data_IF_232078414681
#
_entry.id   IF_232078414681
#
_cell.length_a   1.000
_cell.length_b   1.000
_cell.length_c   1.000
_cell.angle_alpha   90.00
_cell.angle_beta   90.00
_cell.angle_gamma   90.00
#
_symmetry.space_group_name_H-M   'P 1'
#
loop_
_entity.id
_entity.type
_entity.pdbx_description
1 polymer ?
#
# COMPACT_ATOMS: atom_id res chain seq x y z
N UNK A 1 -35.59 8.43 -0.27
CA UNK A 1 -34.18 8.45 -0.03
C UNK A 1 -34.08 6.75 -0.18
N UNK A 2 -32.98 6.30 -1.06
CA UNK A 2 -32.86 5.08 -1.19
C UNK A 2 -32.21 4.26 -0.65
N UNK A 3 -32.35 3.46 0.17
CA UNK A 3 -31.79 2.87 1.43
C UNK A 3 -31.36 1.36 1.03
N UNK A 4 -30.12 0.88 0.88
CA UNK A 4 -29.85 -0.41 0.00
C UNK A 4 -30.15 -1.49 1.49
N UNK A 5 -30.80 -2.56 1.53
CA UNK A 5 -31.09 -3.01 2.67
C UNK A 5 -30.19 -4.18 3.23
N UNK A 6 -30.21 -4.56 4.44
CA UNK A 6 -28.72 -5.37 4.65
C UNK A 6 -28.48 -6.53 4.05
N UNK A 7 -30.18 -7.31 3.34
CA UNK A 7 -29.70 -8.53 2.71
C UNK A 7 -29.17 -7.93 0.79
N UNK A 8 -30.00 -7.26 0.57
CA UNK A 8 -28.94 -6.84 -1.07
C UNK A 8 -27.59 -6.46 -1.05
N UNK A 9 -27.26 -5.77 0.25
CA UNK A 9 -25.45 -5.29 0.54
C UNK A 9 -24.56 -6.85 -0.40
N UNK A 10 -25.27 -7.63 0.01
CA UNK A 10 -24.12 -8.74 -0.42
C UNK A 10 -23.89 -8.46 -2.79
N UNK A 11 -25.04 -8.58 -2.72
CA UNK A 11 -25.31 -8.55 -4.23
C UNK A 11 -24.80 -7.41 -5.23
N UNK A 12 -24.88 -6.19 -4.19
CA UNK A 12 -23.92 -4.97 -4.78
C UNK A 12 -22.69 -4.98 -4.79
N UNK A 13 -22.16 -5.65 -3.61
CA UNK A 13 -20.46 -5.51 -3.05
C UNK A 13 -20.04 -6.74 -4.30
N UNK A 14 -20.55 -7.54 -4.74
CA UNK A 14 -20.60 -8.52 -5.81
C UNK A 14 -19.87 -7.80 -7.05
N UNK A 15 -21.22 -6.87 -7.56
CA UNK A 15 -21.85 -6.01 -8.83
C UNK A 15 -20.59 -5.23 -8.89
N UNK A 16 -20.12 -4.07 -7.48
CA UNK A 16 -19.05 -3.43 -7.72
C UNK A 16 -17.83 -3.55 -7.56
N UNK A 17 -17.45 -4.79 -6.89
CA UNK A 17 -16.11 -5.52 -7.17
C UNK A 17 -15.81 -5.83 -8.65
N UNK A 18 -16.80 -6.32 -9.24
CA UNK A 18 -16.66 -6.77 -10.87
C UNK A 18 -16.45 -5.39 -11.80
N UNK A 19 -17.10 -4.21 -11.41
CA UNK A 19 -16.86 -2.65 -11.95
C UNK A 19 -15.14 -2.11 -11.27
N UNK A 20 -14.69 -2.90 -10.15
CA UNK A 20 -13.58 -2.34 -9.78
C UNK A 20 -12.38 -2.25 -11.22
N UNK A 21 -12.52 -1.18 -11.67
CA UNK A 21 -11.04 -0.69 -12.27
C UNK A 21 -10.39 -0.48 -11.09
N UNK A 22 -9.10 -1.81 -11.06
CA UNK A 22 -8.15 -1.36 -10.30
C UNK A 22 -7.40 -0.19 -10.30
N UNK A 23 -6.48 0.18 -8.90
CA UNK A 23 -5.67 1.54 -9.19
C UNK A 23 -4.80 1.58 -10.03
N UNK A 24 -4.62 2.34 -10.45
CA UNK A 24 -3.29 2.79 -11.81
C UNK A 24 -2.01 2.65 -11.15
N UNK A 25 -2.05 2.36 -9.70
CA UNK A 25 -0.48 2.48 -9.01
C UNK A 25 -0.47 1.11 -8.73
N UNK A 26 -1.63 0.44 -8.65
CA UNK A 26 -1.17 -1.00 -8.16
C UNK A 26 -0.42 -2.16 -8.92
N UNK A 27 -0.81 -1.96 -9.96
CA UNK A 27 -0.39 -2.47 -11.01
C UNK A 27 1.16 -2.53 -11.14
N UNK A 28 1.83 -1.08 -11.19
CA UNK A 28 2.54 -0.55 -11.20
C UNK A 28 3.67 -1.15 -9.99
N UNK A 29 2.68 -1.05 -9.06
CA UNK A 29 3.56 -1.54 -7.73
C UNK A 29 4.05 -2.82 -7.47
N UNK A 30 3.28 -3.92 -7.93
CA UNK A 30 2.95 -4.85 -8.24
C UNK A 30 4.53 -5.67 -9.02
N UNK A 31 4.67 -5.24 -10.06
CA UNK A 31 5.61 -4.87 -11.27
C UNK A 31 6.99 -5.09 -10.57
N UNK A 32 7.48 -3.62 -10.12
CA UNK A 32 8.41 -3.21 -9.63
C UNK A 32 8.60 -3.98 -8.28
N UNK A 33 7.85 -4.32 -7.28
CA UNK A 33 8.15 -4.90 -6.06
C UNK A 33 7.73 -6.30 -6.49
N UNK A 34 8.15 -6.99 -7.46
CA UNK A 34 7.89 -8.92 -7.48
C UNK A 34 9.19 -9.49 -6.92
N UNK A 35 10.00 -8.38 -7.24
CA UNK A 35 11.79 -9.22 -6.64
C UNK A 35 12.40 -8.46 -5.39
N UNK A 36 11.35 -7.58 -5.11
CA UNK A 36 11.93 -6.27 -3.89
C UNK A 36 11.03 -7.20 -2.27
N UNK A 37 11.67 -7.72 -1.04
CA UNK A 37 11.95 -8.06 0.34
C UNK A 37 11.33 -7.05 0.86
N UNK A 38 11.87 -5.72 0.97
CA UNK A 38 11.80 -4.62 1.79
C UNK A 38 11.84 -3.14 0.94
N UNK A 39 10.60 -2.28 0.98
CA UNK A 39 10.58 -0.84 0.57
C UNK A 39 9.79 0.16 1.43
N UNK A 40 10.14 1.39 1.67
CA UNK A 40 9.66 2.21 2.36
C UNK A 40 8.45 3.24 1.27
N UNK A 41 7.52 3.90 2.16
CA UNK A 41 6.51 4.24 1.44
C UNK A 41 7.19 5.45 0.37
N UNK A 42 8.49 6.55 0.89
CA UNK A 42 9.16 7.16 -0.21
C UNK A 42 9.94 6.95 -1.06
N UNK A 43 10.56 5.43 -1.34
CA UNK A 43 10.99 4.58 -2.51
C UNK A 43 9.74 3.89 -3.15
N UNK A 44 8.62 3.50 -2.79
CA UNK A 44 7.56 3.56 -3.80
C UNK A 44 6.93 4.91 -4.79
N UNK A 45 6.97 5.70 -3.92
CA UNK A 45 6.42 7.21 -4.38
C UNK A 45 7.84 7.69 -5.61
N UNK A 46 8.79 7.93 -4.94
CA UNK A 46 9.74 8.36 -5.87
C UNK A 46 10.61 7.17 -7.27
N UNK A 47 10.63 6.02 -6.90
CA UNK A 47 11.55 5.11 -7.63
C UNK A 47 10.53 4.58 -8.16
N UNK A 48 8.86 4.14 -8.15
CA UNK A 48 7.98 2.81 -8.45
C UNK A 48 7.01 4.45 -9.49
N UNK A 49 6.58 5.25 -8.74
CA UNK A 49 5.38 6.27 -8.93
C UNK A 49 6.51 7.22 -9.68
N UNK A 50 7.11 7.39 -9.53
CA UNK A 50 7.97 8.60 -10.09
C UNK A 50 7.08 9.95 -9.79
N UNK A 51 6.89 9.93 -8.60
CA UNK A 51 5.73 11.59 -7.79
C UNK A 51 6.88 12.30 -7.33
N UNK A 52 6.86 13.34 -7.47
CA UNK A 52 7.78 14.44 -6.26
C UNK A 52 6.84 14.01 -5.02
N UNK A 53 7.86 13.43 -4.19
CA UNK A 53 7.80 13.67 -2.59
C UNK A 53 7.87 14.73 -1.96
N UNK A 54 8.26 15.74 -2.47
CA UNK A 54 7.81 17.65 -1.94
C UNK A 54 6.05 17.74 -2.38
N UNK A 55 5.32 17.11 -2.58
CA UNK A 55 3.72 17.44 -3.22
C UNK A 55 2.90 16.60 -3.32
N UNK A 56 3.22 15.47 -3.03
CA UNK A 56 2.17 14.36 -2.54
C UNK A 56 1.34 14.35 -1.49
N UNK A 57 -0.35 14.02 -1.87
CA UNK A 57 -1.44 14.61 -1.21
C UNK A 57 -1.59 13.04 -0.58
N UNK A 58 -2.28 13.40 1.19
CA UNK A 58 -2.80 12.94 1.79
C UNK A 58 -3.31 11.26 1.56
N UNK A 59 -4.32 11.85 0.09
CA UNK A 59 -5.29 10.93 -1.17
C UNK A 59 -4.17 9.78 -2.15
N UNK A 60 -3.36 10.45 -1.91
CA UNK A 60 -2.11 9.38 -2.51
C UNK A 60 -1.63 8.09 -1.73
N UNK A 61 -1.04 9.22 -0.59
CA UNK A 61 -0.58 7.97 0.47
C UNK A 61 -1.88 7.11 0.92
N UNK A 62 -2.88 7.49 1.26
CA UNK A 62 -4.24 5.83 0.76
C UNK A 62 -4.43 5.08 0.06
N UNK A 63 -4.08 5.80 -1.45
CA UNK A 63 -4.15 4.86 -2.95
C UNK A 63 -2.96 3.77 -2.44
N UNK A 64 -1.50 4.38 -2.05
CA UNK A 64 -0.52 3.42 -2.18
C UNK A 64 -1.00 2.24 -1.24
N UNK A 65 -1.62 2.96 0.13
CA UNK A 65 -1.14 2.24 1.26
C UNK A 65 -2.31 0.63 1.03
N UNK A 66 -3.44 1.16 -0.03
CA UNK A 66 -4.73 0.78 -0.05
C UNK A 66 -4.22 -0.98 -1.22
N UNK A 67 -3.36 -0.69 -1.84
CA UNK A 67 -2.33 -0.89 -2.89
C UNK A 67 -1.58 -2.19 -2.64
N UNK A 68 -0.96 -1.53 -1.61
CA UNK A 68 0.28 -2.29 -0.77
C UNK A 68 -0.42 -3.35 -0.24
N UNK A 69 -1.41 -3.04 0.77
CA UNK A 69 -2.73 -3.74 0.99
C UNK A 69 -2.85 -4.79 0.44
N UNK A 70 -3.87 -4.93 -0.55
CA UNK A 70 -4.25 -5.74 -1.39
C UNK A 70 -3.12 -6.83 -2.00
N UNK A 71 -2.04 -6.02 -1.99
CA UNK A 71 -0.90 -7.12 -2.76
C UNK A 71 0.03 -8.04 -1.17
N UNK A 72 -0.90 -7.83 -0.42
CA UNK A 72 -0.04 -8.67 0.52
C UNK A 72 0.82 -7.83 1.34
N UNK A 73 1.38 -6.89 1.43
CA UNK A 73 2.40 -6.16 2.22
C UNK A 73 1.81 -5.66 3.50
N UNK A 74 2.76 -5.93 4.61
CA UNK A 74 2.38 -5.68 5.76
C UNK A 74 3.69 -4.58 6.10
N UNK A 75 2.70 -3.56 7.23
CA UNK A 75 3.90 -2.79 7.77
C UNK A 75 4.52 -3.40 9.18
N UNK A 76 5.86 -3.05 8.75
CA UNK A 76 6.28 -3.20 10.21
C UNK A 76 7.00 -2.34 10.58
N UNK A 77 7.14 -2.15 12.48
CA UNK A 77 8.39 -1.43 13.17
C UNK A 77 9.34 -2.12 13.02
N UNK A 78 10.40 -1.06 12.41
CA UNK A 78 12.21 -1.74 13.20
C UNK A 78 11.77 -1.32 14.77
N UNK A 79 11.64 -1.90 15.88
CA UNK A 79 11.98 -1.56 17.06
C UNK A 79 13.22 -1.59 17.23
N UNK A 80 14.36 -0.68 16.80
CA UNK A 80 16.11 -0.57 17.17
C UNK A 80 15.97 0.39 18.83
N UNK A 81 15.63 -0.89 19.42
CA UNK A 81 15.73 -1.43 20.80
C UNK A 81 17.13 -0.75 21.25
N UNK A 82 18.00 -0.24 20.42
CA UNK A 82 19.31 0.48 20.53
C UNK A 82 19.92 1.62 20.46
N UNK A 83 19.69 1.80 21.90
CA UNK A 83 20.13 2.71 22.86
C UNK A 83 21.28 4.12 22.05
N UNK A 84 20.67 5.12 21.00
CA UNK A 84 21.63 5.76 20.80
C UNK A 84 20.38 7.60 20.34
N UNK A 85 20.49 8.08 21.35
CA UNK A 85 20.28 9.58 21.38
C UNK A 85 20.73 10.58 20.29
N UNK A 86 20.42 9.97 18.74
CA UNK A 86 20.48 11.22 18.35
C UNK A 86 19.59 10.97 17.18
N UNK A 87 18.15 12.23 16.91
CA UNK A 87 17.32 11.91 16.56
C UNK A 87 16.78 10.76 14.98
N UNK A 88 16.10 10.10 15.27
CA UNK A 88 15.87 9.47 13.87
C UNK A 88 14.41 9.13 14.04
N UNK A 89 13.41 9.55 13.20
CA UNK A 89 12.23 9.24 12.63
C UNK A 89 12.05 7.89 12.29
N UNK A 90 10.70 7.52 12.94
CA UNK A 90 10.54 5.88 13.07
C UNK A 90 10.63 5.34 11.05
N UNK A 91 11.45 4.97 11.33
CA UNK A 91 11.80 4.59 9.39
C UNK A 91 10.77 3.81 9.50
N UNK A 92 9.48 3.60 9.06
CA UNK A 92 8.38 2.67 8.53
C UNK A 92 8.96 1.86 7.34
N UNK A 93 9.11 0.56 7.33
CA UNK A 93 9.20 -0.19 6.10
C UNK A 93 8.35 -1.53 5.78
N UNK A 94 7.56 -1.68 4.69
CA UNK A 94 7.16 -2.55 4.40
C UNK A 94 7.51 -3.62 3.72
N UNK A 95 6.78 -5.36 4.29
CA UNK A 95 7.87 -6.26 4.21
C UNK A 95 6.68 -7.11 3.42
N UNK A 96 6.65 -8.05 2.28
CA UNK A 96 6.35 -8.61 1.56
C UNK A 96 5.86 -9.97 2.31
N UNK A 97 4.59 -10.54 2.61
CA UNK A 97 4.46 -11.74 3.74
C UNK A 97 4.43 -13.14 2.27
N UNK A 98 4.15 -13.02 1.11
CA UNK A 98 3.95 -13.81 0.11
C UNK A 98 5.26 -14.13 -0.63
N UNK A 99 6.40 -13.07 -0.40
CA UNK A 99 7.22 -13.82 -1.21
C UNK A 99 7.96 -14.86 -1.16
N UNK A 100 7.58 -15.60 -2.15
CA UNK A 100 8.61 -16.95 -2.06
C UNK A 100 9.27 -16.24 -3.42
N UNK A 101 10.65 -16.16 -3.03
CA UNK A 101 12.08 -16.04 -3.53
C UNK A 101 11.99 -17.50 -3.93
N UNK A 102 11.69 -17.55 -5.17
CA UNK A 102 12.01 -18.89 -5.79
C UNK A 102 13.12 -18.31 -7.31
#
# INVERSE_FOLDING_TARGET
>A
MWHVTEQERPLFEIEQAERYEGDAYENKIAKDLEFVTRTTMEEILADILKLDTSKWSLPEQRRIGKALKSLGWVRKRSTSRSMNIVGTGLVVFMTCTHCSIT
#
